data_IF_870180094358
#
_entry.id   IF_870180094358
#
_cell.length_a   1.000
_cell.length_b   1.000
_cell.length_c   1.000
_cell.angle_alpha   90.00
_cell.angle_beta   90.00
_cell.angle_gamma   90.00
#
_symmetry.space_group_name_H-M   'P 1'
#
loop_
_entity.id
_entity.type
_entity.pdbx_description
1 polymer ?
#
# COMPACT_ATOMS: atom_id res chain seq x y z
N UNK A 1 15.86 -29.94 -10.62
CA UNK A 1 14.49 -29.15 -9.67
C UNK A 1 15.06 -27.79 -9.63
N UNK A 2 13.92 -26.75 -9.51
CA UNK A 2 14.27 -25.52 -9.02
C UNK A 2 15.16 -25.35 -7.73
N UNK A 3 16.45 -24.36 -7.67
CA UNK A 3 16.69 -24.75 -6.24
C UNK A 3 15.83 -23.53 -5.63
N UNK A 4 15.56 -23.29 -4.30
CA UNK A 4 15.02 -22.25 -3.18
C UNK A 4 15.45 -20.76 -4.05
N UNK A 5 16.63 -21.03 -4.01
CA UNK A 5 17.12 -19.28 -4.26
C UNK A 5 16.59 -19.08 -5.94
N UNK A 6 16.55 -20.10 -6.65
CA UNK A 6 15.68 -19.45 -7.72
C UNK A 6 14.40 -19.24 -7.74
N UNK A 7 13.49 -19.87 -6.85
CA UNK A 7 12.07 -19.50 -6.59
C UNK A 7 12.28 -18.13 -6.12
N UNK A 8 13.08 -17.83 -5.15
CA UNK A 8 13.00 -16.54 -4.56
C UNK A 8 13.57 -15.25 -5.83
N UNK A 9 14.02 -15.14 -6.65
CA UNK A 9 14.37 -14.65 -7.74
C UNK A 9 12.98 -14.25 -8.79
N UNK A 10 12.62 -15.46 -8.78
CA UNK A 10 11.37 -15.69 -9.95
C UNK A 10 10.03 -14.82 -9.08
N UNK A 11 9.97 -15.25 -8.06
CA UNK A 11 9.02 -14.55 -6.85
C UNK A 11 9.29 -13.18 -6.75
N UNK A 12 10.34 -12.59 -6.92
CA UNK A 12 10.86 -11.12 -7.02
C UNK A 12 10.54 -10.27 -8.56
N UNK A 13 11.00 -11.28 -9.28
CA UNK A 13 10.45 -11.04 -10.66
C UNK A 13 9.03 -10.78 -11.25
N UNK A 14 8.37 -11.66 -10.68
CA UNK A 14 6.82 -11.65 -10.46
C UNK A 14 6.26 -10.67 -10.17
N UNK A 15 6.17 -10.51 -8.44
CA UNK A 15 5.67 -9.49 -7.95
C UNK A 15 6.35 -8.29 -8.35
N UNK A 16 7.46 -7.80 -8.42
CA UNK A 16 7.97 -6.51 -9.48
C UNK A 16 7.10 -6.36 -10.91
N UNK A 17 7.26 -7.31 -11.52
CA UNK A 17 5.48 -6.93 -12.70
C UNK A 17 4.54 -6.63 -12.42
N UNK A 18 4.02 -7.37 -11.14
CA UNK A 18 2.61 -7.19 -10.87
C UNK A 18 2.48 -5.95 -10.38
N UNK A 19 3.36 -5.25 -9.33
CA UNK A 19 3.21 -3.94 -8.37
C UNK A 19 3.53 -3.15 -10.05
N UNK A 20 4.63 -2.95 -10.68
CA UNK A 20 4.29 -1.85 -11.63
C UNK A 20 3.13 -2.29 -12.70
N UNK A 21 2.85 -2.62 -12.59
CA UNK A 21 1.45 -3.18 -13.19
C UNK A 21 0.53 -2.57 -12.79
N UNK A 22 0.00 -2.78 -11.75
CA UNK A 22 -0.64 -2.28 -10.70
C UNK A 22 -0.83 -0.66 -10.78
N UNK A 23 0.38 0.01 -11.04
CA UNK A 23 0.47 1.46 -10.82
C UNK A 23 0.24 1.82 -12.53
N UNK A 24 -0.18 0.91 -13.66
CA UNK A 24 -0.75 2.10 -14.37
C UNK A 24 -2.29 1.25 -14.90
N UNK A 25 -2.90 -0.20 -14.65
CA UNK A 25 -4.05 -1.02 -14.18
C UNK A 25 -5.04 0.04 -13.53
N UNK A 26 -6.48 -0.24 -14.07
CA UNK A 26 -7.77 1.03 -14.22
C UNK A 26 -8.72 -0.25 -13.99
N UNK A 27 -9.82 -0.10 -13.11
CA UNK A 27 -11.09 -0.84 -13.71
C UNK A 27 -10.75 -2.26 -12.88
N UNK A 28 -11.20 -3.11 -14.01
CA UNK A 28 -11.03 -4.69 -13.95
C UNK A 28 -9.62 -5.41 -13.96
N UNK A 29 -8.87 -4.55 -15.01
CA UNK A 29 -7.48 -4.78 -15.04
C UNK A 29 -6.29 -4.65 -13.75
N UNK A 30 -6.91 -3.87 -12.93
CA UNK A 30 -6.66 -3.81 -11.16
C UNK A 30 -6.54 -5.29 -10.68
N UNK A 31 -7.18 -5.84 -10.53
CA UNK A 31 -7.94 -7.17 -10.58
C UNK A 31 -6.80 -8.26 -10.79
N UNK A 32 -6.89 -8.15 -12.44
CA UNK A 32 -5.31 -9.21 -13.24
C UNK A 32 -3.83 -8.65 -12.76
N UNK A 33 -3.84 -7.41 -12.73
CA UNK A 33 -2.60 -6.89 -12.04
C UNK A 33 -2.26 -7.37 -10.70
N UNK A 34 -3.33 -7.38 -9.55
CA UNK A 34 -3.42 -7.51 -8.54
C UNK A 34 -2.72 -9.16 -8.21
N UNK A 35 -3.82 -9.83 -8.99
CA UNK A 35 -3.01 -11.90 -9.34
C UNK A 35 -1.83 -11.96 -9.66
N UNK A 36 -1.30 -11.16 -10.45
CA UNK A 36 -0.49 -11.78 -10.92
C UNK A 36 0.74 -11.27 -9.73
N UNK A 37 0.78 -9.85 -9.07
CA UNK A 37 1.20 -9.88 -7.61
C UNK A 37 1.31 -10.79 -7.03
N UNK A 38 0.01 -11.39 -6.61
CA UNK A 38 -0.23 -11.84 -5.25
C UNK A 38 0.07 -13.49 -5.48
N UNK A 39 0.42 -14.02 -7.03
CA UNK A 39 1.35 -15.30 -7.32
C UNK A 39 2.80 -15.18 -6.99
N UNK A 40 3.34 -13.32 -7.08
CA UNK A 40 4.43 -13.39 -6.64
C UNK A 40 5.05 -13.69 -5.41
N UNK A 41 4.60 -13.36 -4.48
CA UNK A 41 3.91 -12.98 -3.02
C UNK A 41 3.85 -14.17 -2.58
N UNK A 42 3.24 -14.88 -3.12
CA UNK A 42 2.50 -16.18 -2.19
C UNK A 42 3.95 -17.51 -2.20
N UNK A 43 4.64 -17.40 -3.18
CA UNK A 43 5.84 -18.20 -3.14
C UNK A 43 7.01 -17.80 -2.42
N UNK A 44 7.30 -15.79 -2.24
CA UNK A 44 8.25 -15.39 -1.85
C UNK A 44 8.66 -15.74 -0.34
N UNK A 45 7.24 -15.50 0.20
CA UNK A 45 7.42 -15.63 1.90
C UNK A 45 7.83 -17.32 2.13
N UNK A 46 7.09 -18.85 2.28
CA UNK A 46 7.39 -19.64 2.65
C UNK A 46 9.12 -19.97 1.98
N UNK A 47 9.42 -19.73 1.16
CA UNK A 47 10.56 -19.85 0.27
C UNK A 47 11.97 -19.22 1.00
N UNK A 48 11.61 -17.87 1.33
CA UNK A 48 12.24 -17.12 2.31
C UNK A 48 12.50 -17.76 3.74
N UNK A 49 11.49 -18.15 4.24
CA UNK A 49 11.43 -18.67 5.98
C UNK A 49 12.34 -19.55 5.55
N UNK A 50 12.07 -20.96 4.50
CA UNK A 50 12.69 -22.04 4.07
C UNK A 50 14.59 -21.66 3.95
N UNK A 51 14.56 -21.09 3.23
CA UNK A 51 16.23 -20.78 2.78
C UNK A 51 16.86 -20.29 4.54
N UNK A 52 15.95 -19.22 4.81
CA UNK A 52 16.96 -18.57 6.58
C UNK A 52 16.66 -20.26 6.89
N UNK A 53 16.16 -20.75 7.32
CA UNK A 53 16.32 -22.48 8.19
C UNK A 53 17.23 -23.16 7.71
N UNK A 54 17.51 -23.02 6.62
CA UNK A 54 18.32 -23.80 6.01
C UNK A 54 19.76 -23.27 6.13
N UNK A 55 20.10 -21.97 5.71
CA UNK A 55 21.67 -21.16 5.87
C UNK A 55 21.81 -20.53 7.73
N UNK A 56 20.67 -20.54 8.40
CA UNK A 56 21.08 -20.27 9.71
C UNK A 56 20.43 -20.96 10.65
N UNK A 57 20.54 -22.77 10.38
CA UNK A 57 20.27 -23.34 11.35
C UNK A 57 19.94 -23.44 12.80
N UNK A 58 21.16 -22.36 12.94
CA UNK A 58 21.56 -22.34 14.75
C UNK A 58 20.71 -20.84 15.06
N UNK A 59 19.92 -20.52 14.52
CA UNK A 59 19.28 -19.66 14.79
C UNK A 59 17.41 -20.34 15.12
N UNK A 60 17.15 -21.44 15.04
CA UNK A 60 16.50 -22.51 15.26
C UNK A 60 14.55 -21.48 14.98
N UNK A 61 13.97 -21.87 15.73
CA UNK A 61 12.36 -21.57 15.80
C UNK A 61 12.61 -20.17 16.35
N UNK A 62 13.43 -19.35 17.29
CA UNK A 62 13.59 -18.51 17.62
C UNK A 62 13.80 -17.08 16.57
N UNK A 63 14.50 -17.31 15.69
CA UNK A 63 15.17 -16.88 14.78
C UNK A 63 14.37 -16.80 13.36
N UNK A 64 13.28 -17.64 13.23
CA UNK A 64 12.56 -18.12 12.16
C UNK A 64 11.04 -16.99 12.82
N UNK A 65 10.77 -16.94 13.90
CA UNK A 65 9.67 -16.16 14.57
C UNK A 65 10.23 -14.66 14.43
N UNK A 66 11.74 -14.28 14.95
CA UNK A 66 12.12 -12.74 15.00
C UNK A 66 11.63 -12.51 13.23
N UNK A 67 12.52 -13.25 12.25
CA UNK A 67 12.52 -12.93 11.22
C UNK A 67 11.07 -12.58 10.52
N UNK A 68 10.12 -12.87 10.71
CA UNK A 68 8.59 -13.25 10.63
C UNK A 68 8.01 -12.10 11.43
N UNK A 69 8.00 -11.45 12.60
CA UNK A 69 8.26 -10.62 13.49
C UNK A 69 8.13 -9.16 12.57
N UNK A 70 9.30 -8.96 12.22
CA UNK A 70 10.31 -7.87 12.20
C UNK A 70 9.80 -7.92 10.56
N UNK A 71 9.34 -8.19 9.44
CA UNK A 71 8.93 -8.61 8.18
C UNK A 71 8.12 -7.94 8.67
N UNK A 72 6.58 -8.36 9.51
CA UNK A 72 5.37 -7.63 9.52
C UNK A 72 5.23 -6.62 9.90
N UNK A 73 6.57 -6.17 10.91
CA UNK A 73 6.23 -4.90 11.69
C UNK A 73 6.63 -3.93 10.97
N UNK A 74 7.18 -4.30 9.53
CA UNK A 74 8.00 -3.03 8.97
C UNK A 74 6.92 -2.94 7.70
N UNK A 75 6.02 -3.65 7.44
CA UNK A 75 4.82 -3.50 6.82
C UNK A 75 4.46 -2.48 7.17
N UNK A 76 3.75 -3.13 8.48
CA UNK A 76 2.62 -2.25 9.15
C UNK A 76 3.11 -0.95 9.42
N UNK A 77 4.39 -0.86 10.01
CA UNK A 77 4.97 0.80 10.98
C UNK A 77 5.77 1.32 9.49
N UNK A 78 6.16 0.35 8.60
CA UNK A 78 6.61 1.18 8.17
C UNK A 78 6.48 1.44 6.27
N UNK A 79 6.17 0.43 6.03
CA UNK A 79 5.99 0.61 4.44
C UNK A 79 4.16 1.34 4.01
N UNK A 80 3.22 0.70 4.71
CA UNK A 80 2.15 1.07 4.27
C UNK A 80 1.81 2.80 5.01
N UNK A 81 2.53 2.96 6.21
CA UNK A 81 2.55 4.58 6.28
C UNK A 81 2.96 5.11 5.14
N UNK A 82 4.21 5.02 4.60
CA UNK A 82 4.76 5.41 3.58
C UNK A 82 4.03 5.49 2.46
N UNK A 83 3.86 4.61 2.22
CA UNK A 83 2.47 4.28 1.10
C UNK A 83 1.33 5.65 1.18
N UNK A 84 0.53 5.37 2.24
CA UNK A 84 -0.08 6.75 2.25
C UNK A 84 0.08 7.86 2.05
N UNK A 85 1.53 8.31 2.87
CA UNK A 85 2.04 9.46 3.00
C UNK A 85 2.21 10.14 1.73
N UNK A 86 2.68 9.33 0.46
CA UNK A 86 3.06 9.24 -0.62
C UNK A 86 1.45 9.36 -1.36
N UNK A 87 0.61 8.30 -1.57
CA UNK A 87 -0.47 8.48 -2.07
C UNK A 87 -1.42 9.81 -2.17
N UNK A 88 -1.41 10.08 -0.54
CA UNK A 88 -2.14 11.36 -0.29
C UNK A 88 -1.61 12.82 -0.25
N UNK A 89 -0.11 12.78 -0.42
CA UNK A 89 0.36 14.00 -0.85
C UNK A 89 0.27 14.04 -2.61
N UNK A 90 -0.19 12.88 -3.50
CA UNK A 90 -0.06 13.37 -5.03
C UNK A 90 -1.39 13.25 -5.04
N UNK A 91 -2.47 12.84 -4.46
CA UNK A 91 -4.00 13.26 -4.11
C UNK A 91 -4.28 14.30 -3.84
N UNK A 92 -3.50 15.01 -3.47
CA UNK A 92 -3.50 16.84 -2.93
C UNK A 92 -3.44 17.45 -4.42
N UNK A 93 -2.49 17.30 -5.36
CA UNK A 93 -2.56 17.82 -6.49
C UNK A 93 -3.41 18.18 -7.23
N UNK A 94 -4.56 16.21 -7.13
CA UNK A 94 -5.56 16.57 -8.31
C UNK A 94 -6.77 17.03 -7.53
N UNK A 95 -6.57 17.58 -6.40
CA UNK A 95 -7.98 17.91 -5.79
C UNK A 95 -8.58 19.51 -6.43
N UNK A 96 -10.03 19.44 -7.17
CA UNK A 96 -10.00 20.79 -7.51
C UNK A 96 -10.32 22.04 -6.32
N UNK A 97 -9.33 22.79 -6.43
CA UNK A 97 -9.74 24.02 -4.49
C UNK A 97 -10.85 24.31 -4.79
N UNK A 98 -11.49 24.53 -5.77
CA UNK A 98 -12.86 25.89 -5.41
C UNK A 98 -14.28 24.77 -5.52
N UNK A 99 -14.43 23.65 -6.08
CA UNK A 99 -15.07 22.79 -6.07
C UNK A 99 -15.19 21.93 -5.09
N UNK A 100 -13.88 21.86 -4.49
CA UNK A 100 -14.18 21.21 -3.16
C UNK A 100 -14.77 22.40 -2.10
N UNK A 101 -14.09 23.78 -1.62
CA UNK A 101 -14.84 24.44 -1.00
C UNK A 101 -16.42 24.28 -1.28
N UNK A 102 -16.82 24.60 -2.08
CA UNK A 102 -18.26 24.76 -2.38
C UNK A 102 -18.79 23.86 -2.00
N UNK A 103 -18.46 22.72 -2.22
CA UNK A 103 -19.25 21.27 -1.72
C UNK A 103 -19.08 21.61 -0.46
N UNK A 104 -18.04 21.49 0.38
CA UNK A 104 -17.95 21.63 1.85
C UNK A 104 -19.04 22.41 2.57
N UNK A 105 -18.90 23.71 1.85
CA UNK A 105 -19.68 24.97 2.51
C UNK A 105 -21.26 24.23 2.48
N UNK A 106 -21.66 23.42 0.94
CA UNK A 106 -22.73 23.00 1.10
C UNK A 106 -23.25 21.70 2.49
N UNK A 107 -22.16 21.39 2.31
CA UNK A 107 -22.27 19.93 3.46
C UNK A 107 -22.78 20.38 5.40
N UNK A 108 -21.85 21.52 5.37
CA UNK A 108 -21.63 22.15 6.75
C UNK A 108 -23.12 22.45 6.90
N UNK A 109 -23.63 23.44 6.21
CA UNK A 109 -24.88 24.31 6.24
C UNK A 109 -26.18 23.13 5.73
N UNK A 110 -26.25 22.38 4.83
CA UNK A 110 -27.07 21.56 4.28
C UNK A 110 -27.54 20.19 4.06
N UNK A 111 -26.17 19.55 4.60
CA UNK A 111 -26.33 18.29 4.51
C UNK A 111 -27.55 17.33 5.47
N UNK A 112 -28.17 16.86 4.84
CA UNK A 112 -29.68 16.30 5.63
C UNK A 112 -29.91 14.90 4.97
N UNK A 113 -30.71 13.57 5.71
CA UNK A 113 -30.96 12.49 5.03
C UNK A 113 -30.09 11.53 5.04
N UNK A 114 -29.03 11.24 6.43
CA UNK A 114 -28.63 10.37 6.74
C UNK A 114 -28.63 10.38 8.01
N UNK A 115 -28.16 9.21 8.74
CA UNK A 115 -27.86 8.50 10.37
C UNK A 115 -27.26 10.19 11.01
N UNK A 116 -28.11 10.64 11.84
CA UNK A 116 -27.90 12.05 12.53
C UNK A 116 -26.30 12.32 13.19
N UNK A 117 -25.79 10.97 13.85
CA UNK A 117 -24.11 11.32 14.06
C UNK A 117 -23.64 10.93 13.15
N UNK A 118 -23.61 10.61 11.62
CA UNK A 118 -22.82 10.75 10.47
C UNK A 118 -23.03 12.00 10.09
N UNK A 119 -24.26 12.89 9.86
CA UNK A 119 -24.19 13.73 9.16
C UNK A 119 -23.83 14.73 10.08
N UNK A 120 -23.78 14.83 11.38
CA UNK A 120 -22.97 15.60 11.69
C UNK A 120 -21.38 15.47 12.29
N UNK A 121 -21.25 14.62 12.05
CA UNK A 121 -19.64 13.83 11.79
C UNK A 121 -19.03 14.66 10.02
N UNK A 122 -19.88 14.44 9.26
CA UNK A 122 -19.78 15.34 8.16
C UNK A 122 -19.72 16.97 8.32
N UNK A 123 -20.43 17.33 8.29
CA UNK A 123 -20.79 18.73 8.77
C UNK A 123 -18.96 19.31 9.74
N UNK A 124 -19.18 18.32 11.06
CA UNK A 124 -17.79 18.87 11.71
C UNK A 124 -16.73 18.88 11.24
N UNK A 125 -16.05 17.83 10.44
CA UNK A 125 -15.31 17.54 9.34
C UNK A 125 -15.25 18.80 8.35
N UNK A 126 -16.54 19.07 7.71
CA UNK A 126 -16.34 19.58 6.58
C UNK A 126 -15.92 21.10 7.08
N UNK A 127 -16.58 21.75 8.54
CA UNK A 127 -16.52 23.04 9.05
C UNK A 127 -14.63 23.51 9.27
N UNK A 128 -14.20 22.02 10.18
CA UNK A 128 -12.88 22.33 10.27
C UNK A 128 -11.53 22.64 9.38
N UNK A 129 -12.29 22.07 8.12
CA UNK A 129 -11.45 22.20 6.80
C UNK A 129 -11.53 23.53 5.84
N UNK A 130 -12.65 24.38 6.44
CA UNK A 130 -13.07 25.29 5.76
C UNK A 130 -12.83 26.47 6.53
N UNK A 131 -12.73 26.12 8.18
CA UNK A 131 -11.63 27.31 9.38
C UNK A 131 -10.64 27.22 8.51
N UNK A 132 -9.59 26.34 8.43
CA UNK A 132 -8.41 26.44 8.07
C UNK A 132 -8.09 26.98 6.91
N UNK A 133 -8.79 26.38 5.68
CA UNK A 133 -8.82 26.98 4.38
C UNK A 133 -8.95 28.92 4.27
N UNK A 134 -10.35 29.28 5.44
CA UNK A 134 -10.30 30.50 5.86
C UNK A 134 -9.16 31.26 6.49
N UNK A 135 -8.14 30.93 7.10
CA UNK A 135 -7.12 31.18 7.98
C UNK A 135 -5.84 31.65 6.91
N UNK A 136 -5.55 30.04 5.91
CA UNK A 136 -4.37 29.66 5.53
C UNK A 136 -4.20 30.22 3.86
N UNK A 137 -5.74 30.14 3.70
CA UNK A 137 -6.26 30.47 1.53
C UNK A 137 -5.32 28.76 1.34
N UNK A 138 -5.50 27.70 2.01
CA UNK A 138 -4.81 26.59 1.20
C UNK A 138 -5.62 25.73 1.76
N UNK A 139 -6.01 24.53 1.33
CA UNK A 139 -6.67 23.67 1.63
C UNK A 139 -5.80 22.45 2.59
N UNK A 140 -6.34 22.32 3.81
CA UNK A 140 -5.32 21.26 4.71
C UNK A 140 -5.69 19.90 4.49
N UNK A 141 -4.48 19.19 4.56
CA UNK A 141 -3.78 17.85 3.59
C UNK A 141 -3.35 17.03 4.98
N UNK A 142 -3.89 16.06 5.17
CA UNK A 142 -5.11 14.64 4.80
C UNK A 142 -6.37 15.37 4.96
N UNK A 143 -6.83 16.84 5.75
CA UNK A 143 -7.75 16.25 6.64
C UNK A 143 -9.15 17.17 5.64
N UNK A 144 -8.55 17.47 4.14
CA UNK A 144 -9.97 17.74 3.47
C UNK A 144 -10.23 16.13 2.77
N UNK A 145 -9.14 15.58 2.13
CA UNK A 145 -9.60 13.97 1.78
C UNK A 145 -10.23 13.29 2.96
N UNK A 146 -10.01 13.22 4.57
CA UNK A 146 -10.68 12.74 5.50
C UNK A 146 -12.52 13.56 5.22
N UNK A 147 -12.52 14.47 5.17
CA UNK A 147 -13.90 15.27 5.50
C UNK A 147 -14.68 14.63 4.14
N UNK A 148 -13.96 14.53 2.97
CA UNK A 148 -14.83 14.15 1.78
C UNK A 148 -15.36 12.75 2.19
N UNK A 149 -14.31 11.33 2.84
CA UNK A 149 -14.59 10.25 2.92
C UNK A 149 -14.87 10.14 3.77
N UNK A 150 -15.65 11.32 4.75
CA UNK A 150 -16.53 11.44 5.86
C UNK A 150 -17.70 11.51 5.51
N UNK A 151 -17.75 12.43 4.71
CA UNK A 151 -18.92 13.18 3.50
C UNK A 151 -19.61 11.90 2.68
N UNK A 152 -18.76 11.12 1.95
CA UNK A 152 -19.39 10.14 1.55
C UNK A 152 -19.62 8.60 1.78
N UNK A 153 -19.17 8.34 3.17
CA UNK A 153 -19.53 7.70 4.23
C UNK A 153 -21.17 7.71 5.35
N UNK A 154 -21.33 9.40 5.13
CA UNK A 154 -22.53 9.71 5.67
C UNK A 154 -23.62 9.32 4.93
N UNK A 155 -24.00 8.54 3.62
CA UNK A 155 -24.76 8.51 2.70
C UNK A 155 -25.71 9.16 2.88
N UNK A 156 -25.79 10.94 3.13
CA UNK A 156 -26.42 11.91 3.55
C UNK A 156 -26.44 12.62 2.41
N UNK A 157 -27.66 13.05 1.78
CA UNK A 157 -27.71 13.63 0.43
C UNK A 157 -27.00 13.25 -0.84
N UNK A 158 -27.85 12.58 -1.88
CA UNK A 158 -26.83 11.67 -2.79
C UNK A 158 -26.12 12.01 -3.57
N UNK A 159 -26.88 13.72 -3.88
CA UNK A 159 -26.15 14.44 -4.93
C UNK A 159 -24.89 14.94 -4.39
N UNK A 160 -24.69 15.61 -3.25
CA UNK A 160 -23.41 15.82 -2.33
C UNK A 160 -22.30 14.43 -2.48
N UNK A 161 -22.99 13.37 -1.84
CA UNK A 161 -22.13 11.86 -2.03
C UNK A 161 -21.42 12.06 -3.15
N UNK A 162 -22.43 11.60 -4.88
CA UNK A 162 -21.61 11.72 -5.50
C UNK A 162 -20.83 12.82 -5.74
N UNK A 163 -20.58 13.70 -6.10
CA UNK A 163 -20.30 15.20 -6.08
C UNK A 163 -18.92 14.93 -5.12
N UNK A 164 -18.80 14.54 -4.20
CA UNK A 164 -17.58 14.47 -3.38
C UNK A 164 -16.92 13.40 -3.90
N UNK A 165 -17.53 12.05 -4.45
CA UNK A 165 -16.48 10.78 -4.93
C UNK A 165 -16.09 11.14 -6.27
N UNK A 166 -17.16 11.64 -7.07
CA UNK A 166 -16.71 12.56 -8.04
C UNK A 166 -15.16 13.13 -8.33
N UNK A 167 -14.75 14.12 -6.66
CA UNK A 167 -13.55 14.51 -6.65
C UNK A 167 -12.61 13.39 -5.97
N UNK A 168 -13.11 12.79 -5.05
CA UNK A 168 -12.28 11.91 -4.59
C UNK A 168 -11.49 10.97 -5.25
N UNK A 169 -12.44 10.05 -6.10
CA UNK A 169 -11.83 8.84 -6.61
C UNK A 169 -10.80 8.86 -7.42
N UNK A 170 -11.09 9.85 -8.29
CA UNK A 170 -9.73 10.27 -9.19
C UNK A 170 -8.32 10.79 -8.53
N UNK A 171 -8.33 11.45 -7.60
CA UNK A 171 -7.45 11.68 -6.63
C UNK A 171 -6.93 10.55 -5.87
N UNK A 172 -7.24 9.84 -5.16
CA UNK A 172 -7.37 8.99 -4.47
C UNK A 172 -6.48 7.54 -5.54
N UNK A 173 -7.08 7.22 -6.51
CA UNK A 173 -6.58 6.73 -7.73
C UNK A 173 -5.31 6.60 -8.09
N UNK A 174 -5.02 8.15 -8.23
CA UNK A 174 -4.05 8.56 -9.07
C UNK A 174 -2.98 8.44 -7.83
N UNK A 175 -2.86 9.22 -6.63
CA UNK A 175 -2.19 8.48 -5.26
C UNK A 175 -1.91 7.55 -5.28
N UNK A 176 -2.98 6.35 -5.30
CA UNK A 176 -2.53 5.09 -5.22
C UNK A 176 -1.79 4.48 -6.40
N UNK A 177 -1.85 5.00 -7.02
CA UNK A 177 -0.56 4.22 -8.62
C UNK A 177 0.81 4.80 -8.17
N UNK A 178 0.72 6.55 -7.89
CA UNK A 178 1.82 6.61 -7.61
C UNK A 178 2.99 6.06 -6.59
N UNK A 179 2.02 5.38 -5.10
CA UNK A 179 2.41 4.74 -4.47
C UNK A 179 3.21 3.44 -4.54
N UNK A 180 2.14 2.64 -5.26
CA UNK A 180 2.79 1.47 -5.77
C UNK A 180 4.16 1.77 -6.91
N UNK A 181 3.83 2.67 -7.56
CA UNK A 181 5.64 3.11 -8.78
C UNK A 181 7.07 3.12 -7.60
N UNK A 182 6.55 4.10 -6.40
CA UNK A 182 7.44 4.05 -5.49
C UNK A 182 8.33 2.55 -4.71
N UNK A 183 7.05 1.53 -4.58
CA UNK A 183 7.62 0.33 -4.41
C UNK A 183 8.21 -0.64 -5.34
N UNK A 184 8.12 -0.07 -6.50
CA UNK A 184 9.15 -1.33 -7.61
C UNK A 184 10.45 -1.44 -7.29
N UNK A 185 10.97 -0.01 -7.38
CA UNK A 185 12.45 -0.24 -6.91
C UNK A 185 12.98 -1.46 -5.68
N UNK A 186 12.05 -1.06 -4.72
CA UNK A 186 12.20 -2.38 -3.57
C UNK A 186 12.52 -3.56 -4.37
N UNK A 187 11.50 -4.10 -5.08
CA UNK A 187 11.20 -5.25 -6.28
C UNK A 187 13.02 -5.56 -6.61
N UNK A 188 13.24 -4.14 -7.71
CA UNK A 188 14.37 -4.11 -7.61
C UNK A 188 15.38 -4.76 -7.17
N UNK A 189 15.59 -4.22 -6.14
CA UNK A 189 16.78 -4.00 -5.44
C UNK A 189 16.83 -6.35 -4.44
N UNK A 190 15.52 -6.37 -4.51
CA UNK A 190 15.41 -7.86 -4.10
C UNK A 190 15.98 -8.70 -5.12
N UNK A 191 15.50 -8.61 -6.10
CA UNK A 191 15.76 -9.00 -7.57
C UNK A 191 17.32 -9.07 -7.59
N UNK A 192 17.95 -7.92 -7.17
CA UNK A 192 19.34 -8.27 -7.88
C UNK A 192 19.76 -9.19 -6.38
N UNK A 193 19.62 -8.64 -4.76
CA UNK A 193 20.16 -9.78 -4.18
C UNK A 193 19.72 -11.08 -4.02
N UNK A 194 19.05 -11.49 -4.65
CA UNK A 194 18.31 -13.03 -4.91
C UNK A 194 19.04 -13.67 -5.93
N UNK A 195 19.38 -12.48 -6.98
CA UNK A 195 19.90 -12.78 -8.37
C UNK A 195 21.75 -13.07 -7.98
N UNK A 196 22.36 -11.98 -7.10
CA UNK A 196 22.93 -12.63 -6.25
C UNK A 196 23.77 -13.77 -6.04
N UNK A 197 22.13 -14.32 -5.03
CA UNK A 197 22.65 -15.30 -4.29
C UNK A 197 22.56 -16.40 -5.04
N UNK A 198 21.48 -16.49 -5.93
CA UNK A 198 21.53 -17.78 -6.81
C UNK A 198 22.66 -17.83 -7.55
N UNK A 199 23.82 -16.68 -8.16
CA UNK A 199 24.59 -16.63 -9.00
C UNK A 199 25.46 -17.59 -8.29
N UNK A 200 25.43 -16.66 -7.21
CA UNK A 200 26.79 -17.18 -5.92
C UNK A 200 26.54 -19.15 -5.94
N UNK A 201 25.30 -19.20 -5.44
CA UNK A 201 25.16 -20.37 -5.42
C UNK A 201 25.36 -21.61 -6.46
N UNK A 202 25.27 -21.60 -7.56
CA UNK A 202 25.65 -22.08 -9.06
C UNK A 202 27.14 -22.14 -8.79
N UNK A 203 27.84 -20.83 -8.52
CA UNK A 203 29.58 -20.89 -8.38
C UNK A 203 29.60 -21.88 -7.71
N UNK A 204 29.16 -22.19 -6.56
CA UNK A 204 29.66 -22.93 -5.32
C UNK A 204 29.62 -24.41 -5.39
N UNK A 205 29.21 -24.68 -6.54
CA UNK A 205 28.50 -26.19 -6.94
C UNK A 205 26.80 -26.36 -6.55
N UNK A 206 26.24 -25.33 -6.56
CA UNK A 206 24.95 -25.32 -5.89
C UNK A 206 24.38 -25.02 -4.59
N UNK A 207 23.16 -25.41 -4.52
CA UNK A 207 22.20 -24.73 -3.36
C UNK A 207 22.91 -25.64 -1.86
N UNK A 208 23.61 -25.13 -1.15
CA UNK A 208 23.64 -26.41 -0.20
C UNK A 208 23.36 -25.93 1.33
N UNK A 209 22.30 -27.11 1.53
CA UNK A 209 22.10 -27.11 3.31
C UNK A 209 22.80 -27.03 4.20
N UNK A 210 22.91 -26.46 5.31
CA UNK A 210 23.75 -26.23 6.56
C UNK A 210 22.76 -27.08 7.81
N UNK A 211 23.13 -28.95 7.85
CA UNK A 211 22.78 -29.00 9.04
C UNK A 211 23.50 -28.60 10.15
N UNK A 212 22.97 -29.24 11.61
CA UNK A 212 23.59 -29.18 13.07
C UNK A 212 23.51 -30.03 12.45
N UNK A 213 25.16 -31.00 12.79
CA UNK A 213 25.05 -32.16 12.97
C UNK A 213 25.00 -32.37 14.35
N UNK A 214 24.47 -33.79 14.93
CA UNK A 214 23.56 -33.55 16.43
C UNK A 214 24.90 -33.33 17.20
N UNK A 215 24.79 -32.51 18.50
CA UNK A 215 25.12 -32.44 19.09
C UNK A 215 23.96 -33.32 20.49
N UNK A 216 24.27 -34.52 20.81
CA UNK A 216 23.41 -35.39 21.73
C UNK A 216 23.81 -35.09 22.79
#
# INVERSE_FOLDING_TARGET
>A
SLSPTGILVLSALVSGIGLLWLSYASGVMTFAAATVFAIGVCYFWPTMLGVVSERVPRSGALGLGLMGTVGMATVGLVAAPQMGKIADRYARDEIPVEQVVELLQQAETGLAGGAEDDVQSARLAAAEVLETFSASGALPYPLTANALRVLISSDANESLVAEAQAILNPADNYGGKISFRFMVPLCGILLLLFGFMYAQDRRVGGYRVKSIEGSA
#
